data_IF_094026033361
#
_entry.id   IF_094026033361
#
_cell.length_a   1.000
_cell.length_b   1.000
_cell.length_c   1.000
_cell.angle_alpha   90.00
_cell.angle_beta   90.00
_cell.angle_gamma   90.00
#
_symmetry.space_group_name_H-M   'P 1'
#
loop_
_entity.id
_entity.type
_entity.pdbx_description
1 polymer ?
#
# COMPACT_ATOMS: atom_id res chain seq x y z
N UNK A 1 -4.26 8.50 36.42
CA UNK A 1 -3.43 9.20 35.21
C UNK A 1 -4.44 8.80 34.08
N UNK A 2 -4.88 9.97 33.75
CA UNK A 2 -5.11 9.41 32.02
C UNK A 2 -4.23 8.96 31.18
N UNK A 3 -4.20 7.50 30.68
CA UNK A 3 -2.91 7.84 29.72
C UNK A 3 -3.29 8.09 28.37
N UNK A 4 -2.41 8.91 27.96
CA UNK A 4 -2.31 9.85 26.82
C UNK A 4 -2.59 8.17 25.70
N UNK A 5 -3.89 7.96 25.54
CA UNK A 5 -4.11 6.72 24.46
C UNK A 5 -4.04 7.44 23.14
N UNK A 6 -3.63 8.08 22.27
CA UNK A 6 -2.88 7.69 20.78
C UNK A 6 -4.09 7.16 20.36
N UNK A 7 -5.10 7.58 19.53
CA UNK A 7 -5.90 7.02 18.74
C UNK A 7 -5.06 5.68 17.54
N UNK A 8 -6.35 4.79 16.85
CA UNK A 8 -5.96 3.87 16.04
C UNK A 8 -6.37 4.74 15.18
N UNK A 9 -5.63 4.61 13.92
CA UNK A 9 -6.28 5.30 12.88
C UNK A 9 -6.87 4.79 11.65
N UNK A 10 -7.71 4.02 11.32
CA UNK A 10 -8.63 2.72 10.83
C UNK A 10 -9.13 3.72 9.43
N UNK A 11 -8.55 3.44 8.15
CA UNK A 11 -8.91 3.81 7.35
C UNK A 11 -9.51 2.38 6.47
N UNK A 12 -10.99 2.24 5.68
CA UNK A 12 -11.86 1.50 5.05
C UNK A 12 -12.75 2.20 4.07
N UNK A 13 -11.80 1.24 2.77
CA UNK A 13 -13.04 1.76 1.82
C UNK A 13 -15.18 1.29 1.65
N UNK A 14 -15.76 1.94 1.25
CA UNK A 14 -17.08 1.68 1.55
C UNK A 14 -17.67 0.93 0.71
N UNK A 15 -16.54 0.40 -0.61
CA UNK A 15 -17.51 -0.33 -1.57
C UNK A 15 -15.94 -1.02 -2.09
N UNK A 16 -15.95 -1.82 -2.77
CA UNK A 16 -14.73 -3.11 -2.92
C UNK A 16 -13.80 -1.56 -4.01
N UNK A 17 -12.68 -1.58 -3.56
CA UNK A 17 -11.24 -0.47 -4.20
C UNK A 17 -10.95 -0.77 -5.65
N UNK A 18 -11.08 0.05 -6.22
CA UNK A 18 -10.11 -0.40 -7.69
C UNK A 18 -8.61 -1.00 -7.30
N UNK A 19 -8.05 -1.53 -8.03
CA UNK A 19 -6.34 -1.17 -8.06
C UNK A 19 -5.88 0.14 -7.70
N UNK A 20 -6.18 0.94 -8.48
CA UNK A 20 -6.02 2.69 -8.60
C UNK A 20 -6.26 3.29 -6.84
N UNK A 21 -7.55 2.52 -6.47
CA UNK A 21 -7.73 3.40 -4.91
C UNK A 21 -6.64 2.68 -3.88
N UNK A 22 -6.43 1.47 -4.20
CA UNK A 22 -5.63 1.18 -3.18
C UNK A 22 -4.49 1.63 -3.23
N UNK A 23 -3.95 1.82 -4.44
CA UNK A 23 -2.70 2.45 -4.98
C UNK A 23 -2.34 3.53 -3.82
N UNK A 24 -3.45 4.81 -4.31
CA UNK A 24 -3.60 6.08 -3.36
C UNK A 24 -4.21 5.77 -1.73
N UNK A 25 -4.52 4.66 -1.46
CA UNK A 25 -4.54 4.57 -0.30
C UNK A 25 -3.73 3.90 0.60
N UNK A 26 -2.89 3.41 -0.26
CA UNK A 26 -1.62 3.14 0.41
C UNK A 26 -0.73 4.00 1.00
N UNK A 27 -0.78 4.74 -0.50
CA UNK A 27 0.26 6.07 0.28
C UNK A 27 -0.43 7.08 0.79
N UNK A 28 -1.68 7.21 1.01
CA UNK A 28 -2.23 7.71 2.65
C UNK A 28 -1.83 6.97 4.24
N UNK A 29 -2.20 5.97 3.97
CA UNK A 29 -1.33 5.60 5.23
C UNK A 29 -0.11 5.55 5.49
N UNK A 30 1.39 5.64 4.35
CA UNK A 30 2.00 5.87 4.15
C UNK A 30 2.61 7.06 4.95
N UNK A 31 1.61 8.11 4.09
CA UNK A 31 1.51 9.36 4.55
C UNK A 31 1.57 9.93 5.55
N UNK A 32 0.30 9.48 6.22
CA UNK A 32 -0.05 9.24 7.85
C UNK A 32 0.99 8.58 8.54
N UNK A 33 1.30 7.79 8.20
CA UNK A 33 2.33 7.13 9.52
C UNK A 33 3.56 7.92 9.27
N UNK A 34 4.12 9.20 8.40
CA UNK A 34 5.10 9.85 8.35
C UNK A 34 5.05 10.82 9.34
N UNK A 35 3.62 11.14 9.75
CA UNK A 35 3.61 11.76 10.71
C UNK A 35 3.77 11.65 12.29
N UNK A 36 5.01 11.68 13.03
CA UNK A 36 4.63 11.01 14.27
C UNK A 36 2.96 11.83 15.12
N UNK A 37 3.02 10.55 16.11
CA UNK A 37 1.77 10.69 16.61
C UNK A 37 1.82 10.24 18.10
N UNK A 38 1.31 11.13 19.15
CA UNK A 38 1.99 10.59 20.57
C UNK A 38 2.73 11.14 21.29
N UNK A 39 3.04 10.57 22.70
CA UNK A 39 4.26 11.01 23.67
C UNK A 39 5.25 10.22 23.38
N UNK A 40 5.64 8.87 23.03
CA UNK A 40 6.88 8.49 22.26
C UNK A 40 7.45 8.97 20.87
N UNK A 41 7.82 10.59 21.36
CA UNK A 41 8.86 11.53 20.38
C UNK A 41 9.61 10.39 19.88
N UNK A 42 9.94 9.67 18.91
CA UNK A 42 10.78 9.25 18.19
C UNK A 42 10.55 7.54 17.46
N UNK A 43 9.23 7.31 17.39
CA UNK A 43 8.61 5.82 16.57
C UNK A 43 8.12 5.85 15.64
N UNK A 44 7.98 5.66 14.34
CA UNK A 44 6.93 5.94 13.14
C UNK A 44 6.17 5.09 13.61
N UNK A 45 4.97 5.51 13.57
CA UNK A 45 3.36 4.55 13.88
C UNK A 45 3.86 3.16 13.08
N UNK A 46 2.75 2.04 13.11
CA UNK A 46 3.05 0.73 12.87
C UNK A 46 2.19 1.01 11.63
N UNK A 47 2.08 0.42 10.79
CA UNK A 47 1.48 0.63 9.23
C UNK A 47 0.60 -1.34 8.98
N UNK A 48 -0.33 -0.97 8.89
CA UNK A 48 -1.29 -2.43 8.53
C UNK A 48 -2.37 -2.36 7.00
N UNK A 49 -1.59 -3.03 6.31
CA UNK A 49 -2.50 -3.18 5.23
C UNK A 49 -3.38 -4.71 4.72
N UNK A 50 -4.53 -4.59 5.32
CA UNK A 50 -6.06 -6.10 5.38
C UNK A 50 -6.42 -5.72 3.70
N UNK A 51 -5.47 -6.72 3.11
CA UNK A 51 -6.40 -6.68 1.50
C UNK A 51 -7.28 -7.88 1.02
N UNK A 52 -8.33 -7.57 0.44
CA UNK A 52 -8.92 -8.18 -0.20
C UNK A 52 -8.84 -9.10 -1.94
N UNK A 53 -10.03 -9.37 -2.42
CA UNK A 53 -10.02 -9.37 -4.11
C UNK A 53 -10.35 -7.68 -4.33
N UNK A 54 -9.51 -7.42 -5.47
CA UNK A 54 -9.17 -5.84 -6.03
C UNK A 54 -10.46 -5.85 -7.27
N UNK A 55 -11.36 -4.62 -7.39
CA UNK A 55 -11.52 -4.59 -8.80
C UNK A 55 -10.55 -4.28 -9.68
N UNK A 56 -10.84 -4.52 -11.01
CA UNK A 56 -9.60 -4.20 -11.82
C UNK A 56 -9.61 -4.22 -12.83
N UNK A 57 -10.85 -3.11 -13.34
CA UNK A 57 -11.96 -2.67 -14.50
C UNK A 57 -11.24 -2.68 -15.64
N UNK A 58 -9.92 -2.50 -15.66
CA UNK A 58 -9.37 -2.04 -16.92
C UNK A 58 -8.38 -3.54 -17.47
N UNK A 59 -8.58 -4.44 -16.74
CA UNK A 59 -7.92 -5.81 -16.81
C UNK A 59 -8.49 -6.69 -17.94
N UNK A 60 -7.65 -7.07 -18.95
CA UNK A 60 -8.48 -8.11 -20.57
C UNK A 60 -8.65 -8.88 -20.00
N UNK A 61 -7.66 -9.54 -19.26
CA UNK A 61 -7.38 -11.32 -18.64
C UNK A 61 -7.93 -11.10 -16.84
N UNK A 62 -7.95 -12.65 -16.76
CA UNK A 62 -7.84 -12.78 -15.36
C UNK A 62 -6.48 -12.53 -14.90
N UNK A 63 -5.31 -12.93 -15.64
CA UNK A 63 -4.26 -12.86 -15.85
C UNK A 63 -3.36 -11.35 -15.19
N UNK A 64 -4.01 -10.55 -16.05
CA UNK A 64 -3.87 -9.26 -15.95
C UNK A 64 -4.36 -8.38 -14.54
N UNK A 65 -5.36 -9.19 -13.85
CA UNK A 65 -5.79 -8.98 -12.72
C UNK A 65 -5.05 -9.26 -11.49
N UNK A 66 -4.04 -10.87 -11.54
CA UNK A 66 -3.08 -11.20 -11.01
C UNK A 66 -1.78 -10.57 -10.96
N UNK A 67 -1.65 -9.98 -11.71
CA UNK A 67 -0.37 -8.75 -12.32
C UNK A 67 -0.53 -7.76 -11.79
N UNK A 68 -2.00 -7.29 -11.49
CA UNK A 68 -2.32 -5.71 -11.14
C UNK A 68 -1.84 -6.31 -9.41
N UNK A 69 -2.44 -7.56 -8.86
CA UNK A 69 -2.44 -7.61 -7.43
C UNK A 69 -0.78 -7.73 -6.91
N UNK A 70 -0.25 -8.66 -7.79
CA UNK A 70 1.38 -9.03 -7.43
C UNK A 70 1.91 -7.40 -6.94
N UNK A 71 1.44 -6.56 -7.98
CA UNK A 71 2.02 -4.71 -8.03
C UNK A 71 1.26 -4.12 -6.41
N UNK A 72 0.45 -4.74 -6.52
CA UNK A 72 -0.22 -4.14 -5.21
C UNK A 72 0.87 -4.79 -3.74
N UNK A 73 0.95 -5.93 -3.45
CA UNK A 73 1.79 -6.47 -2.94
C UNK A 73 3.08 -5.39 -2.72
N UNK A 74 4.07 -5.84 -4.03
CA UNK A 74 5.15 -4.70 -4.18
C UNK A 74 4.96 -3.56 -3.35
N UNK A 75 3.76 -2.51 -3.81
CA UNK A 75 3.67 -1.14 -3.48
C UNK A 75 3.87 -1.28 -2.53
N UNK A 76 3.01 -2.17 -1.26
CA UNK A 76 2.80 -2.03 0.29
C UNK A 76 4.19 -2.10 0.34
N UNK A 77 5.04 -3.23 -0.12
CA UNK A 77 6.26 -3.05 0.72
C UNK A 77 7.68 -1.89 0.72
N UNK A 78 7.36 -1.12 -0.41
CA UNK A 78 8.04 -0.05 -0.97
C UNK A 78 7.58 1.30 -0.43
N UNK A 79 6.05 1.16 -0.14
CA UNK A 79 5.66 2.54 1.17
C UNK A 79 5.98 1.73 2.18
N UNK A 80 7.05 1.10 2.96
CA UNK A 80 7.16 0.65 3.73
C UNK A 80 5.86 0.07 5.18
N UNK A 81 5.09 -0.44 4.78
CA UNK A 81 3.78 -1.04 5.18
C UNK A 81 4.44 -2.08 5.82
N UNK A 82 4.10 -2.21 7.42
CA UNK A 82 4.62 -2.63 8.30
C UNK A 82 3.81 -4.40 8.38
N UNK A 83 2.97 -4.73 7.76
CA UNK A 83 2.13 -5.79 8.05
C UNK A 83 0.92 -5.96 6.87
N UNK A 84 1.23 -7.06 6.13
CA UNK A 84 0.33 -6.86 5.07
C UNK A 84 -0.80 -8.15 5.02
N UNK A 85 -1.69 -8.67 5.67
CA UNK A 85 -2.79 -9.51 6.10
C UNK A 85 -4.04 -9.26 4.49
N UNK A 86 -3.53 -10.95 3.64
CA UNK A 86 -4.26 -10.96 2.46
C UNK A 86 -5.10 -11.87 3.04
N UNK A 87 -6.69 -12.18 2.45
CA UNK A 87 -7.48 -12.62 3.11
C UNK A 87 -8.72 -13.06 1.74
N UNK A 88 -8.52 -14.05 1.44
CA UNK A 88 -8.90 -14.26 0.73
C UNK A 88 -8.53 -15.94 -0.11
N UNK A 89 -8.98 -16.60 -0.91
CA UNK A 89 -8.40 -17.91 -1.63
C UNK A 89 -7.94 -17.33 -3.19
N UNK A 90 -8.51 -16.47 -3.65
CA UNK A 90 -8.52 -15.87 -5.54
C UNK A 90 -6.45 -16.31 -5.24
N UNK A 91 -6.75 -16.71 -6.92
CA UNK A 91 -5.40 -16.71 -7.41
C UNK A 91 -4.95 -15.05 -7.25
N UNK A 92 -5.48 -13.90 -7.57
CA UNK A 92 -5.39 -12.80 -7.52
C UNK A 92 -4.83 -12.34 -5.96
N UNK A 93 -5.94 -13.05 -5.22
CA UNK A 93 -5.26 -12.40 -3.64
C UNK A 93 -3.81 -12.94 -3.07
N UNK A 94 -3.71 -14.30 -3.48
CA UNK A 94 -2.10 -15.32 -3.27
C UNK A 94 -1.21 -14.13 -4.10
N UNK A 95 -1.28 -13.88 -5.29
CA UNK A 95 -0.24 -12.51 -6.04
C UNK A 95 0.14 -11.58 -5.42
N UNK A 96 -0.90 -10.65 -4.56
CA UNK A 96 -0.96 -9.78 -3.63
C UNK A 96 0.40 -10.25 -2.59
N UNK A 97 0.10 -11.38 -1.77
CA UNK A 97 0.69 -11.96 -0.80
C UNK A 97 2.42 -12.09 -1.38
N UNK A 98 2.68 -13.39 -2.55
CA UNK A 98 3.73 -13.04 -3.37
C UNK A 98 3.85 -12.15 -3.97
N UNK A 99 3.61 -10.98 -4.45
CA UNK A 99 4.56 -9.67 -4.76
C UNK A 99 5.29 -9.47 -3.73
N UNK A 100 4.35 -9.07 -2.20
CA UNK A 100 4.79 -8.51 -1.16
C UNK A 100 6.15 -9.24 -0.58
N UNK A 101 6.13 -11.07 -0.17
CA UNK A 101 6.89 -11.80 -0.43
C UNK A 101 8.47 -11.50 -0.80
N UNK A 102 7.96 -11.24 -2.47
CA UNK A 102 9.17 -11.19 -3.06
C UNK A 102 10.12 -10.01 -3.33
N UNK A 103 8.91 -9.07 -3.35
CA UNK A 103 9.75 -7.35 -2.73
C UNK A 103 10.86 -7.62 -1.53
N UNK A 104 9.89 -8.13 -0.37
CA UNK A 104 11.34 -8.37 0.96
C UNK A 104 10.51 -8.39 1.97
N UNK A 105 9.17 -8.52 2.26
CA UNK A 105 7.93 -9.00 3.11
C UNK A 105 8.60 -10.51 3.51
N UNK A 106 9.30 -10.66 5.07
CA UNK A 106 9.48 -11.76 5.46
C UNK A 106 9.23 -11.75 6.65
N UNK A 107 8.90 -13.52 7.26
CA UNK A 107 8.53 -14.09 8.80
C UNK A 107 7.19 -13.56 8.83
N UNK A 108 6.69 -12.62 9.89
CA UNK A 108 5.35 -12.25 10.19
C UNK A 108 5.61 -11.20 9.28
N UNK A 109 5.92 -10.34 8.52
CA UNK A 109 5.57 -8.95 7.49
C UNK A 109 4.33 -9.07 6.99
N UNK A 110 4.21 -10.14 6.27
CA UNK A 110 3.28 -10.65 4.97
C UNK A 110 2.52 -12.09 5.83
N UNK A 111 1.15 -12.24 5.49
CA UNK A 111 0.47 -13.60 5.60
C UNK A 111 -1.03 -13.32 4.89
N UNK A 112 -1.21 -14.90 4.22
CA UNK A 112 -2.30 -14.57 4.07
C UNK A 112 -3.30 -16.00 4.76
N UNK A 113 -4.16 -15.78 4.59
CA UNK A 113 -5.73 -16.58 5.46
C UNK A 113 -7.17 -16.27 4.27
N UNK A 114 -7.20 -17.73 4.84
CA UNK A 114 -8.36 -18.03 3.74
C UNK A 114 -10.05 -16.97 3.75
N UNK A 115 -9.78 -16.79 4.94
CA UNK A 115 -11.66 -15.31 5.22
C UNK A 115 -10.75 -14.88 6.34
N UNK A 116 -12.17 -14.41 6.45
CA UNK A 116 -12.21 -13.50 7.64
C UNK A 116 -12.23 -13.70 8.68
N UNK A 117 -12.98 -14.80 8.97
CA UNK A 117 -13.28 -15.64 10.50
C UNK A 117 -11.17 -16.05 10.65
N UNK A 118 -10.86 -16.48 9.61
CA UNK A 118 -9.36 -17.19 9.64
C UNK A 118 -8.14 -15.84 9.89
N UNK A 119 -8.70 -14.20 9.62
CA UNK A 119 -8.23 -13.23 10.29
C UNK A 119 -8.53 -13.05 11.77
N UNK A 120 -10.00 -13.17 11.85
CA UNK A 120 -10.17 -12.73 13.45
C UNK A 120 -9.37 -13.55 14.39
N UNK A 121 -9.12 -15.21 13.97
CA UNK A 121 -8.62 -15.90 14.70
C UNK A 121 -6.73 -15.56 14.57
N UNK A 122 -6.38 -15.25 13.77
CA UNK A 122 -5.17 -14.96 13.68
C UNK A 122 -4.66 -13.62 14.96
N UNK A 123 -5.71 -12.56 14.37
CA UNK A 123 -5.49 -11.28 15.09
C UNK A 123 -5.57 -11.27 16.56
N UNK A 124 -6.37 -12.62 16.64
CA UNK A 124 -6.78 -13.10 18.29
C UNK A 124 -5.82 -13.87 19.05
N UNK A 125 -4.80 -14.70 18.25
CA UNK A 125 -3.84 -15.73 18.27
C UNK A 125 -2.80 -15.27 18.97
N UNK A 126 -2.17 -14.05 17.63
CA UNK A 126 -0.84 -13.23 17.54
C UNK A 126 -0.59 -11.89 17.94
N UNK A 127 -0.13 -11.34 19.21
CA UNK A 127 -0.51 -9.84 19.43
C UNK A 127 0.20 -9.05 18.31
N UNK A 128 1.18 -9.07 17.51
CA UNK A 128 1.87 -9.03 16.54
C UNK A 128 1.13 -8.31 15.40
N UNK A 129 -0.30 -9.24 14.98
CA UNK A 129 -1.48 -8.76 14.58
C UNK A 129 -2.38 -7.96 14.97
N UNK A 130 -2.48 -7.40 16.15
CA UNK A 130 -3.23 -6.68 16.63
C UNK A 130 -3.00 -5.21 16.62
N UNK A 131 -3.39 -4.28 15.77
CA UNK A 131 -2.99 -3.03 16.10
C UNK A 131 -3.57 -2.24 17.16
N UNK A 132 -2.48 -1.18 17.84
CA UNK A 132 -2.14 -0.66 19.32
C UNK A 132 -2.67 1.04 18.72
N UNK A 133 -3.23 1.97 20.26
CA UNK A 133 -3.35 3.60 19.44
C UNK A 133 -1.90 3.69 18.84
N UNK A 134 -2.40 4.30 18.17
CA UNK A 134 -1.06 5.49 17.05
C UNK A 134 -1.14 4.56 15.67
N UNK A 135 -0.99 3.49 15.54
CA UNK A 135 -0.72 2.33 14.30
C UNK A 135 -2.13 3.41 13.10
N UNK A 136 -2.23 2.62 12.27
CA UNK A 136 -2.52 3.02 10.80
C UNK A 136 -2.66 1.74 10.31
N UNK A 137 -3.85 1.57 9.92
CA UNK A 137 -4.63 0.47 9.14
C UNK A 137 -5.70 1.03 8.17
N UNK A 138 -5.38 0.33 7.07
CA UNK A 138 -5.86 0.31 5.71
C UNK A 138 -7.00 -1.70 5.90
N UNK A 139 -8.00 -1.23 5.29
CA UNK A 139 -8.62 -2.43 5.32
C UNK A 139 -9.40 -1.75 3.92
N UNK A 140 -9.33 -3.18 2.99
CA UNK A 140 -9.61 -2.62 1.43
C UNK A 140 -9.55 -4.00 0.50
N UNK A 141 -10.57 -3.95 -0.39
CA UNK A 141 -11.24 -4.56 -1.12
C UNK A 141 -12.03 -5.83 -0.38
N UNK A 142 -12.09 -7.11 -1.05
CA UNK A 142 -13.13 -7.71 -1.10
C UNK A 142 -13.06 -8.90 0.21
N UNK A 143 -12.40 -8.49 1.17
CA UNK A 143 -12.39 -9.04 2.61
C UNK A 143 -13.57 -9.40 3.55
N UNK A 144 -14.86 -9.79 3.19
CA UNK A 144 -16.28 -10.30 3.59
C UNK A 144 -16.54 -8.91 4.61
N UNK A 145 -17.20 -9.47 6.23
CA UNK A 145 -17.45 -7.66 6.64
C UNK A 145 -16.78 -7.50 7.60
N UNK A 146 -16.35 -5.86 6.65
CA UNK A 146 -14.97 -5.28 7.12
C UNK A 146 -15.22 -4.31 8.41
N UNK A 147 -16.69 -4.19 8.80
CA UNK A 147 -16.99 -3.62 10.08
C UNK A 147 -16.54 -4.52 11.25
N UNK A 148 -17.00 -5.71 10.90
CA UNK A 148 -16.58 -6.90 12.37
C UNK A 148 -15.02 -6.58 12.33
N UNK A 149 -13.81 -6.58 11.56
CA UNK A 149 -12.40 -6.24 11.18
C UNK A 149 -12.48 -5.44 12.16
N UNK A 150 -12.96 -4.14 11.50
CA UNK A 150 -12.82 -2.76 12.46
C UNK A 150 -13.11 -2.81 14.48
N UNK A 151 -14.10 -3.54 14.26
CA UNK A 151 -14.97 -3.61 15.60
C UNK A 151 -13.90 -4.48 16.50
N UNK A 152 -13.48 -5.74 15.51
CA UNK A 152 -12.32 -6.22 16.49
C UNK A 152 -11.15 -5.58 16.89
N UNK A 153 -10.83 -4.53 16.06
CA UNK A 153 -9.73 -3.76 16.34
C UNK A 153 -10.13 -2.91 17.74
N UNK A 154 -10.97 -2.65 17.14
CA UNK A 154 -11.66 -1.43 18.21
C UNK A 154 -11.59 -1.99 19.77
N UNK A 155 -12.27 -3.45 20.10
CA UNK A 155 -12.33 -4.07 21.13
C UNK A 155 -10.95 -4.44 21.88
N UNK A 156 -10.31 -4.27 21.38
CA UNK A 156 -8.76 -5.17 21.58
C UNK A 156 -7.90 -3.91 21.85
N UNK A 157 -7.91 -3.01 21.33
CA UNK A 157 -6.91 -1.95 21.45
C UNK A 157 -7.62 -0.91 21.73
N UNK A 158 -8.78 -0.58 22.18
CA UNK A 158 -9.47 0.35 23.35
C UNK A 158 -9.56 1.72 22.21
N UNK A 159 -9.30 2.03 21.17
CA UNK A 159 -9.14 2.84 20.27
C UNK A 159 -10.13 3.78 19.75
N UNK A 160 -10.45 5.41 19.22
CA UNK A 160 -11.24 5.73 18.12
C UNK A 160 -11.07 5.37 16.82
N UNK A 161 -12.01 5.29 16.38
CA UNK A 161 -12.44 4.66 14.99
C UNK A 161 -12.24 6.00 13.88
N UNK A 162 -11.47 6.28 12.69
CA UNK A 162 -11.72 7.13 12.12
C UNK A 162 -11.90 6.61 10.51
N UNK A 163 -13.06 6.62 10.09
CA UNK A 163 -13.35 5.97 8.86
C UNK A 163 -13.01 7.39 7.68
N UNK A 164 -12.29 6.92 7.17
CA UNK A 164 -11.97 7.84 5.71
C UNK A 164 -12.63 6.98 4.30
N UNK A 165 -13.52 7.48 3.67
CA UNK A 165 -14.17 7.50 2.93
C UNK A 165 -13.34 7.77 1.67
N UNK A 166 -13.67 6.63 0.40
CA UNK A 166 -12.68 7.04 -0.84
C UNK A 166 -13.40 8.08 -1.40
N UNK A 167 -12.48 9.18 -1.87
CA UNK A 167 -13.01 10.59 -1.84
C UNK A 167 -11.95 11.54 -0.88
N UNK A 168 -12.21 11.48 0.09
CA UNK A 168 -11.23 12.41 0.98
C UNK A 168 -10.32 12.21 1.25
N UNK A 169 -9.47 11.55 0.45
CA UNK A 169 -7.85 11.06 0.31
C UNK A 169 -7.72 12.56 -0.82
N UNK A 170 -8.18 13.35 -1.27
CA UNK A 170 -7.57 14.96 -2.10
C UNK A 170 -8.70 16.07 -1.94
N UNK A 171 -8.15 16.61 -0.35
CA UNK A 171 -8.41 17.67 0.00
C UNK A 171 -7.37 18.23 1.13
N UNK A 172 -6.12 18.08 0.92
CA UNK A 172 -5.03 19.05 1.72
C UNK A 172 -4.64 19.39 0.66
N UNK A 173 -4.00 20.90 0.67
CA UNK A 173 -3.81 21.52 -0.07
C UNK A 173 -2.32 21.24 -0.38
N UNK A 174 -1.81 20.73 -1.16
CA UNK A 174 -0.24 20.60 -1.41
C UNK A 174 -0.15 21.90 -1.78
N UNK A 175 0.66 22.92 -1.21
CA UNK A 175 1.70 24.10 -1.31
C UNK A 175 2.62 23.55 -2.42
N UNK A 176 2.14 24.00 -3.62
CA UNK A 176 3.16 24.09 -4.55
C UNK A 176 4.62 25.17 -4.16
N UNK A 177 5.55 24.26 -4.12
CA UNK A 177 6.92 24.81 -3.22
C UNK A 177 7.59 24.65 -5.06
N UNK A 178 7.50 25.29 -5.83
CA UNK A 178 8.16 26.02 -6.62
C UNK A 178 9.65 26.04 -6.23
N UNK A 179 10.53 25.65 -6.99
CA UNK A 179 11.81 25.72 -6.44
C UNK A 179 13.04 25.64 -8.09
N UNK A 180 12.43 26.46 -8.88
CA UNK A 180 13.39 27.11 -9.61
C UNK A 180 14.48 25.93 -10.46
N UNK A 181 14.18 26.71 -11.69
CA UNK A 181 15.12 26.38 -12.74
C UNK A 181 16.81 26.74 -12.24
N UNK A 182 17.63 25.77 -13.05
CA UNK A 182 18.74 26.56 -13.89
C UNK A 182 19.32 25.59 -15.17
N UNK A 183 19.00 26.96 -15.82
CA UNK A 183 19.69 26.08 -17.55
C UNK A 183 20.88 27.16 -18.02
N UNK A 184 21.56 25.93 -18.39
CA UNK A 184 22.70 26.57 -19.30
C UNK A 184 22.69 26.14 -20.37
N UNK A 185 23.29 26.61 -21.34
CA UNK A 185 22.74 26.90 -22.63
C UNK A 185 23.90 26.69 -23.31
N UNK A 186 24.39 26.34 -24.84
CA UNK A 186 25.04 26.63 -25.55
C UNK A 186 26.60 26.00 -25.96
N UNK A 187 26.92 25.43 -27.28
CA UNK A 187 26.28 25.72 -28.69
C UNK A 187 27.22 24.45 -29.63
N UNK A 188 26.37 24.42 -30.64
CA UNK A 188 26.65 24.59 -31.69
C UNK A 188 28.11 24.56 -32.28
N UNK A 189 28.37 23.66 -33.41
CA UNK A 189 27.27 23.35 -34.88
C UNK A 189 29.55 22.34 -35.37
N UNK A 190 28.62 21.18 -35.89
CA UNK A 190 29.68 20.68 -37.04
C UNK A 190 29.04 19.72 -38.14
N UNK A 191 28.29 19.67 -39.14
CA UNK A 191 28.50 18.70 -40.01
C UNK A 191 29.38 18.07 -40.75
N UNK A 192 29.53 17.03 -41.06
CA UNK A 192 30.47 16.08 -41.64
C UNK A 192 29.51 14.91 -42.30
N UNK A 193 29.18 15.20 -43.54
CA UNK A 193 29.14 14.75 -45.02
C UNK A 193 30.51 13.93 -45.29
N UNK A 194 30.86 12.87 -45.31
CA UNK A 194 31.78 12.02 -45.93
C UNK A 194 31.10 10.74 -46.39
N UNK A 195 31.10 10.28 -47.52
CA UNK A 195 30.92 8.80 -48.01
C UNK A 195 32.53 8.42 -48.08
N UNK A 196 32.22 7.47 -48.49
CA UNK A 196 33.33 6.29 -49.32
C UNK A 196 33.76 4.58 -49.27
N UNK A 197 33.73 3.52 -50.00
CA UNK A 197 34.16 2.60 -50.22
C UNK A 197 34.04 1.05 -49.14
N UNK A 198 33.24 0.59 -49.74
CA UNK A 198 33.48 -1.18 -49.06
C UNK A 198 33.90 -1.47 -50.64
N UNK A 199 35.35 -1.78 -50.66
CA UNK A 199 36.42 -2.73 -51.43
C UNK A 199 35.97 -3.66 -51.02
N UNK A 200 35.87 -4.64 -51.84
CA UNK A 200 35.87 -6.76 -51.84
C UNK A 200 36.57 -6.81 -51.29
N UNK A 201 36.02 -8.41 -50.63
CA UNK A 201 36.60 -9.63 -50.49
C UNK A 201 35.57 -10.36 -51.17
N UNK A 202 36.14 -11.58 -51.64
CA UNK A 202 35.93 -12.93 -52.37
C UNK A 202 34.87 -13.67 -51.12
N UNK A 203 34.29 -14.48 -51.69
CA UNK A 203 34.44 -15.98 -52.06
C UNK A 203 32.69 -16.06 -52.09
#
# INVERSE_FOLDING_TARGET
MAGDHTALTVLSSRVDATDADIRDLLRRVAELASTPRGADRGARPRTFAILGDLVVPDAPTADATVVAHDRIGRLAVRLAIDKTLCIGTSRAVRATYQGAVMEGSWGDEALAVADIGAALELIGSDESWLPRGGDVVLIAGSVGDRAVLADAFRDRSGAELHEIGPGEVGSGAVGSCDADADATSGRADADVTEQDEKGKIQR
#
